data_IF_186002757442
#
_entry.id   IF_186002757442
#
_cell.length_a   1.000
_cell.length_b   1.000
_cell.length_c   1.000
_cell.angle_alpha   90.00
_cell.angle_beta   90.00
_cell.angle_gamma   90.00
#
_symmetry.space_group_name_H-M   'P 1'
#
loop_
_entity.id
_entity.type
_entity.pdbx_description
1 polymer ?
#
# COMPACT_ATOMS: atom_id res chain seq x y z
N UNK A 1 -47.88 19.27 -4.08
CA UNK A 1 -46.18 18.94 -3.49
C UNK A 1 -46.54 17.73 -3.19
N UNK A 2 -45.29 16.99 -3.13
CA UNK A 2 -44.96 15.57 -3.30
C UNK A 2 -44.66 15.05 -2.22
N UNK A 3 -45.79 13.76 -1.61
CA UNK A 3 -45.05 12.96 -0.94
C UNK A 3 -44.05 11.50 -1.04
N UNK A 4 -43.05 11.30 -0.19
CA UNK A 4 -42.29 10.16 -0.62
C UNK A 4 -42.24 10.03 0.95
N UNK A 5 -41.42 8.07 0.75
CA UNK A 5 -41.09 7.94 1.47
C UNK A 5 -39.52 7.16 1.30
N UNK A 6 -38.80 7.58 2.42
CA UNK A 6 -37.02 6.62 2.16
C UNK A 6 -37.22 5.69 2.86
N UNK A 7 -36.81 4.27 2.62
CA UNK A 7 -36.82 2.85 3.33
C UNK A 7 -35.59 2.81 3.32
N UNK A 8 -34.70 2.24 4.64
CA UNK A 8 -33.67 2.01 4.61
C UNK A 8 -33.40 0.35 3.72
N UNK A 9 -32.27 0.32 2.86
CA UNK A 9 -31.94 -1.16 2.48
C UNK A 9 -31.09 -1.77 3.39
N UNK A 10 -30.92 -2.89 3.28
CA UNK A 10 -30.26 -3.98 3.32
C UNK A 10 -28.90 -4.24 2.74
N UNK A 11 -29.03 -3.74 1.71
CA UNK A 11 -28.23 -3.82 0.65
C UNK A 11 -26.89 -2.88 1.52
N UNK A 12 -25.58 -4.14 0.91
CA UNK A 12 -24.54 -3.76 1.14
C UNK A 12 -24.05 -2.95 -0.21
N UNK A 13 -23.19 -1.99 0.16
CA UNK A 13 -22.57 -1.04 -1.10
C UNK A 13 -20.89 -1.96 -1.14
N UNK A 14 -20.77 -0.98 -2.55
CA UNK A 14 -19.40 -1.93 -2.86
C UNK A 14 -18.43 -2.04 -2.11
N UNK A 15 -17.57 -3.13 -1.28
CA UNK A 15 -16.58 -2.94 -0.41
C UNK A 15 -15.60 -1.69 -0.68
N UNK A 16 -15.48 -1.55 0.22
CA UNK A 16 -14.15 -0.12 0.58
C UNK A 16 -13.32 -0.18 2.02
N UNK A 17 -11.91 -0.13 1.66
CA UNK A 17 -11.02 -0.67 3.07
C UNK A 17 -9.71 -0.40 2.08
N UNK A 18 -8.69 -0.47 3.78
CA UNK A 18 -7.46 0.04 3.47
C UNK A 18 -6.73 -1.33 3.15
N UNK A 19 -5.70 -1.44 2.17
CA UNK A 19 -4.56 -1.71 1.44
C UNK A 19 -5.53 -3.14 0.14
N UNK A 20 -4.55 -3.83 -0.59
CA UNK A 20 -5.00 -4.18 -1.33
C UNK A 20 -3.54 -5.50 -1.03
N UNK A 21 -4.77 -6.78 -1.53
CA UNK A 21 -4.01 -8.01 -1.72
C UNK A 21 -4.61 -8.49 -3.38
N UNK A 22 -3.06 -9.45 -3.44
CA UNK A 22 -2.98 -9.82 -5.13
C UNK A 22 -2.05 -10.48 -5.50
N UNK A 23 -2.00 -11.12 -6.71
CA UNK A 23 -0.46 -12.05 -6.74
C UNK A 23 0.49 -11.54 -7.75
N UNK A 24 1.93 -12.40 -7.58
CA UNK A 24 2.67 -11.66 -8.47
C UNK A 24 2.27 -12.64 -9.99
N UNK A 25 3.13 -12.02 -11.03
CA UNK A 25 2.64 -13.09 -12.30
C UNK A 25 3.48 -14.32 -11.63
N UNK A 26 4.91 -14.17 -10.96
CA UNK A 26 5.50 -15.35 -10.57
C UNK A 26 5.82 -15.28 -9.61
N UNK A 27 5.96 -16.48 -8.83
CA UNK A 27 6.88 -16.42 -7.62
C UNK A 27 8.32 -16.35 -7.52
N UNK A 28 8.67 -15.10 -6.43
CA UNK A 28 9.99 -14.84 -5.98
C UNK A 28 10.44 -14.88 -4.88
N UNK A 29 11.79 -14.94 -4.96
CA UNK A 29 12.39 -15.34 -3.58
C UNK A 29 11.70 -13.89 -2.98
N UNK A 30 11.70 -13.94 -1.27
CA UNK A 30 11.54 -12.89 -0.41
C UNK A 30 12.27 -11.37 -0.56
N UNK A 31 13.70 -12.19 -0.77
CA UNK A 31 14.63 -11.35 -1.13
C UNK A 31 14.88 -10.51 -2.47
N UNK A 32 14.10 -11.11 -3.38
CA UNK A 32 13.85 -11.11 -5.28
C UNK A 32 12.37 -9.53 -4.61
N UNK A 33 11.86 -10.05 -4.18
CA UNK A 33 10.42 -9.12 -3.96
C UNK A 33 11.35 -8.20 -3.67
N UNK A 34 11.40 -7.79 -2.44
CA UNK A 34 12.14 -6.49 -1.76
C UNK A 34 13.16 -6.14 -2.68
N UNK A 35 14.13 -5.94 -3.44
CA UNK A 35 14.84 -5.55 -4.51
C UNK A 35 13.58 -4.98 -5.46
N UNK A 36 13.12 -5.58 -5.39
CA UNK A 36 11.57 -5.03 -6.62
C UNK A 36 11.45 -3.77 -5.68
N UNK A 37 10.81 -3.89 -4.66
CA UNK A 37 9.86 -3.49 -4.08
C UNK A 37 11.07 -1.96 -3.81
N UNK A 38 12.73 -2.06 -3.46
CA UNK A 38 13.06 -0.80 -3.41
C UNK A 38 13.24 -0.17 -4.67
N UNK A 39 13.52 -0.38 -5.86
CA UNK A 39 13.81 -0.65 -7.40
C UNK A 39 12.47 0.04 -7.58
N UNK A 40 10.98 0.09 -7.30
CA UNK A 40 9.42 0.77 -7.88
C UNK A 40 9.52 1.76 -6.83
N UNK A 41 9.75 1.70 -5.75
CA UNK A 41 9.65 2.94 -4.67
C UNK A 41 11.13 3.44 -4.66
N UNK A 42 11.95 3.25 -5.55
CA UNK A 42 13.03 4.24 -5.61
C UNK A 42 13.95 4.65 -4.03
N UNK A 43 14.15 3.37 -3.23
CA UNK A 43 14.73 3.95 -1.66
C UNK A 43 15.87 3.31 -1.96
N UNK A 44 16.73 3.23 -1.08
CA UNK A 44 18.05 3.12 -0.99
C UNK A 44 17.61 1.40 -0.07
N UNK A 45 17.09 1.66 0.83
CA UNK A 45 16.85 0.23 1.75
C UNK A 45 15.61 -0.22 2.19
N UNK A 46 15.38 -1.30 2.37
CA UNK A 46 14.07 -1.46 3.24
C UNK A 46 14.48 -2.40 4.13
N UNK A 47 13.51 -2.54 5.20
CA UNK A 47 13.42 -3.90 6.42
C UNK A 47 12.81 -4.98 6.70
N UNK A 48 13.29 -6.40 6.08
CA UNK A 48 12.75 -7.53 6.18
C UNK A 48 12.82 -8.38 7.13
N UNK A 49 11.59 -8.85 7.52
CA UNK A 49 10.92 -10.09 8.08
C UNK A 49 10.80 -11.38 7.63
N UNK A 50 11.65 -12.43 7.74
CA UNK A 50 11.06 -13.92 7.37
C UNK A 50 12.51 -14.47 7.13
N UNK A 51 12.42 -15.31 6.33
CA UNK A 51 13.20 -16.11 5.69
C UNK A 51 13.50 -15.28 3.62
N UNK A 52 14.73 -14.61 3.79
CA UNK A 52 14.80 -14.46 2.40
C UNK A 52 15.16 -15.36 0.99
N UNK A 53 14.96 -16.59 1.27
CA UNK A 53 14.65 -17.80 0.03
C UNK A 53 13.67 -18.27 0.56
N UNK A 54 12.68 -17.60 1.18
CA UNK A 54 11.29 -18.29 0.75
C UNK A 54 10.47 -17.75 -0.39
N UNK A 55 9.86 -18.67 -1.02
CA UNK A 55 9.07 -18.32 -2.32
C UNK A 55 7.81 -17.75 -1.86
N UNK A 56 7.76 -16.22 -2.37
CA UNK A 56 6.19 -15.88 -1.62
C UNK A 56 5.32 -15.25 -3.25
N UNK A 57 4.37 -15.36 -3.50
CA UNK A 57 3.27 -15.01 -4.25
C UNK A 57 1.94 -14.24 -4.58
N UNK A 58 1.76 -14.47 -3.07
CA UNK A 58 0.68 -13.36 -2.61
C UNK A 58 1.10 -12.54 -1.46
N UNK A 59 1.04 -11.49 -2.43
CA UNK A 59 1.22 -9.75 -1.59
C UNK A 59 0.13 -9.26 -1.39
N UNK A 60 -0.20 -8.76 0.21
CA UNK A 60 -0.50 -7.60 0.89
C UNK A 60 0.07 -6.68 1.15
N UNK A 61 -0.53 -5.59 0.67
CA UNK A 61 -0.03 -3.99 0.78
C UNK A 61 -0.60 -3.41 1.44
N UNK A 62 -0.40 -2.09 2.40
CA UNK A 62 -0.59 -0.71 2.35
C UNK A 62 0.26 0.11 2.60
N UNK A 63 -0.03 1.38 1.83
CA UNK A 63 0.71 2.86 1.95
C UNK A 63 1.04 2.91 3.41
N UNK A 64 1.34 3.91 4.10
CA UNK A 64 2.12 4.58 4.89
C UNK A 64 2.12 3.48 6.19
N UNK A 65 1.86 3.71 7.74
CA UNK A 65 1.84 3.09 9.15
C UNK A 65 0.73 2.20 8.88
N UNK A 66 0.80 0.87 8.02
CA UNK A 66 0.21 -0.11 7.98
C UNK A 66 0.20 -1.56 8.50
N UNK A 67 0.79 -1.38 10.02
CA UNK A 67 1.50 -2.44 10.75
C UNK A 67 0.06 -2.92 11.42
N UNK A 68 -0.60 -2.32 11.73
CA UNK A 68 -1.99 -2.50 12.24
C UNK A 68 -2.80 -3.53 11.26
N UNK A 69 -2.35 -3.73 10.26
CA UNK A 69 -3.14 -4.45 8.82
C UNK A 69 -2.37 -6.27 9.14
N UNK A 70 -1.49 -6.34 10.16
CA UNK A 70 -0.78 -7.36 10.00
C UNK A 70 -1.48 -8.72 9.86
N UNK A 71 -2.50 -8.99 11.01
CA UNK A 71 -3.49 -10.12 11.37
C UNK A 71 -4.48 -10.26 10.22
N UNK A 72 -4.82 -9.17 9.19
CA UNK A 72 -5.65 -9.03 8.36
C UNK A 72 -4.67 -9.86 6.95
N UNK A 73 -3.51 -9.07 6.57
CA UNK A 73 -2.72 -9.89 5.50
C UNK A 73 -2.69 -11.06 6.00
N UNK A 74 -2.15 -12.28 7.45
CA UNK A 74 -2.40 -13.48 7.40
C UNK A 74 -3.55 -13.59 6.87
N UNK A 75 -4.59 -13.54 7.41
CA UNK A 75 -6.15 -13.88 7.53
C UNK A 75 -6.11 -13.85 5.88
N UNK A 76 -6.18 -13.05 5.11
CA UNK A 76 -5.98 -12.96 3.39
C UNK A 76 -5.28 -13.87 2.63
N UNK A 77 -4.17 -14.77 3.81
CA UNK A 77 -3.62 -15.66 3.01
C UNK A 77 -2.08 -15.18 2.60
N UNK A 78 -1.83 -14.09 2.89
CA UNK A 78 -0.47 -13.04 2.06
C UNK A 78 0.59 -14.16 2.58
N UNK A 79 1.68 -14.58 1.57
CA UNK A 79 2.87 -14.84 1.74
C UNK A 79 3.67 -13.84 2.57
N UNK A 80 3.46 -12.38 2.17
CA UNK A 80 4.32 -11.38 2.77
C UNK A 80 3.33 -10.01 2.55
N UNK A 81 3.43 -9.12 3.47
CA UNK A 81 3.03 -7.75 3.62
C UNK A 81 3.72 -6.82 3.71
N UNK A 82 4.00 -5.68 2.67
CA UNK A 82 4.29 -4.87 2.11
C UNK A 82 3.76 -3.36 2.81
N UNK A 83 4.72 -2.74 3.63
CA UNK A 83 3.73 -1.23 4.39
C UNK A 83 5.12 -0.53 4.75
N UNK A 84 4.97 0.76 5.33
CA UNK A 84 5.83 1.34 5.78
C UNK A 84 5.43 1.53 7.59
N UNK A 85 6.52 2.23 8.26
CA UNK A 85 6.18 2.53 9.95
C UNK A 85 6.21 0.82 10.53
N UNK A 86 6.81 0.09 10.21
CA UNK A 86 6.43 -1.56 11.50
C UNK A 86 7.42 -1.16 12.50
N UNK A 87 6.69 -1.71 13.55
CA UNK A 87 7.10 -1.26 14.78
C UNK A 87 7.73 -2.52 15.10
N UNK A 88 8.70 -2.55 16.15
CA UNK A 88 9.17 -3.93 16.50
C UNK A 88 8.12 -4.89 17.12
N UNK A 89 7.29 -5.32 17.88
CA UNK A 89 5.93 -5.70 18.04
C UNK A 89 5.20 -6.45 17.07
N UNK A 90 5.00 -5.58 15.93
CA UNK A 90 4.26 -5.73 14.62
C UNK A 90 5.54 -6.75 13.84
N UNK A 91 6.49 -6.32 14.06
CA UNK A 91 7.55 -7.47 13.13
C UNK A 91 7.76 -8.55 13.73
N UNK A 92 7.68 -8.69 15.05
CA UNK A 92 7.45 -10.15 15.97
C UNK A 92 6.15 -11.08 15.96
N UNK A 93 5.13 -9.98 16.03
CA UNK A 93 3.95 -10.51 15.54
C UNK A 93 3.50 -11.22 13.70
N UNK A 94 4.40 -10.33 12.60
CA UNK A 94 3.59 -11.11 11.82
C UNK A 94 5.02 -12.29 11.39
N UNK A 95 6.48 -12.25 12.45
CA UNK A 95 7.27 -13.58 12.63
C UNK A 95 6.55 -14.67 12.73
N UNK A 96 5.79 -14.53 13.92
CA UNK A 96 5.02 -15.32 14.53
C UNK A 96 3.96 -16.02 14.28
N UNK A 97 3.29 -15.25 13.07
CA UNK A 97 2.35 -15.75 12.60
C UNK A 97 2.91 -16.29 11.29
N UNK A 98 4.01 -16.23 10.68
CA UNK A 98 5.16 -16.98 9.36
C UNK A 98 4.82 -15.72 8.57
N UNK A 99 4.21 -15.05 8.76
CA UNK A 99 3.92 -13.88 7.56
C UNK A 99 5.16 -12.79 7.34
N UNK A 100 5.47 -12.90 6.18
CA UNK A 100 6.95 -11.78 5.84
C UNK A 100 6.61 -10.81 5.83
N UNK A 101 7.68 -9.91 6.20
CA UNK A 101 6.61 -8.33 6.11
C UNK A 101 8.30 -7.56 5.17
N UNK A 102 7.90 -6.98 4.13
CA UNK A 102 8.69 -5.41 3.89
C UNK A 102 8.02 -4.23 4.56
N UNK A 103 8.98 -3.74 5.48
CA UNK A 103 9.03 -2.11 5.45
C UNK A 103 9.64 -1.48 4.71
N UNK A 104 9.13 -0.62 3.70
CA UNK A 104 9.47 0.07 2.61
C UNK A 104 9.63 2.09 2.92
N UNK A 105 9.02 1.92 4.30
CA UNK A 105 8.82 3.60 4.78
C UNK A 105 7.94 4.05 4.32
N UNK A 106 7.36 5.10 5.08
CA UNK A 106 6.12 5.86 5.13
C UNK A 106 5.89 6.31 3.99
N UNK A 107 6.73 7.33 3.74
CA UNK A 107 6.82 8.04 2.62
C UNK A 107 6.54 7.95 0.98
N UNK A 108 7.84 6.68 1.26
CA UNK A 108 7.82 6.23 -0.41
C UNK A 108 6.88 5.27 -0.25
N UNK A 109 5.55 4.71 0.52
CA UNK A 109 4.69 3.44 0.01
C UNK A 109 3.68 4.76 -0.42
N UNK A 110 3.44 5.87 0.32
CA UNK A 110 2.36 6.82 0.08
C UNK A 110 2.84 8.10 -1.34
N UNK A 111 3.87 7.88 -1.50
CA UNK A 111 4.76 9.18 -2.83
C UNK A 111 3.71 8.66 -4.45
N UNK A 112 3.86 7.16 -4.80
CA UNK A 112 3.35 7.18 -5.77
C UNK A 112 1.77 7.26 -6.04
N UNK A 113 0.79 7.92 -4.80
CA UNK A 113 -0.47 8.15 -5.33
C UNK A 113 -0.14 9.87 -5.80
N UNK A 114 0.97 10.80 -5.46
CA UNK A 114 0.59 12.06 -5.80
C UNK A 114 0.89 12.33 -7.09
N UNK A 115 1.74 11.68 -8.33
CA UNK A 115 1.17 11.56 -9.51
C UNK A 115 0.39 11.13 -10.12
N UNK A 116 -0.32 9.46 -9.66
CA UNK A 116 -1.74 9.52 -10.14
C UNK A 116 -2.82 10.64 -9.85
N UNK A 117 -2.77 11.16 -8.66
CA UNK A 117 -3.78 11.81 -8.62
C UNK A 117 -3.94 13.62 -9.26
N UNK A 118 -2.17 14.17 -9.42
CA UNK A 118 -2.52 15.01 -10.34
C UNK A 118 -2.91 14.66 -11.56
N UNK A 119 -2.96 13.64 -12.50
CA UNK A 119 -3.13 13.25 -13.25
C UNK A 119 -4.53 13.20 -13.15
N UNK A 120 -5.58 12.17 -12.58
CA UNK A 120 -7.14 11.98 -12.22
C UNK A 120 -7.47 13.53 -12.31
N UNK A 121 -7.01 14.00 -11.35
CA UNK A 121 -7.89 15.68 -11.39
C UNK A 121 -7.81 16.58 -12.90
N UNK A 122 -6.52 16.59 -13.27
CA UNK A 122 -6.36 16.99 -14.83
C UNK A 122 -7.64 16.22 -15.84
N UNK A 123 -6.90 15.27 -15.28
CA UNK A 123 -8.45 14.51 -16.59
C UNK A 123 -9.80 14.73 -16.05
N UNK A 124 -10.05 14.59 -14.84
CA UNK A 124 -11.58 15.37 -14.13
C UNK A 124 -12.00 16.61 -13.84
N UNK A 125 -11.08 17.76 -14.54
CA UNK A 125 -11.36 18.90 -14.21
C UNK A 125 -11.68 19.46 -15.92
N UNK A 126 -10.77 18.89 -16.97
CA UNK A 126 -10.81 18.86 -18.37
C UNK A 126 -12.05 18.30 -18.70
N UNK A 127 -12.47 17.10 -18.52
CA UNK A 127 -13.94 16.63 -18.34
C UNK A 127 -14.95 17.60 -17.66
N UNK A 128 -14.87 18.38 -17.27
CA UNK A 128 -16.15 19.00 -16.48
C UNK A 128 -15.56 20.53 -16.94
N UNK A 129 -15.06 20.77 -17.74
CA UNK A 129 -14.89 22.58 -18.26
C UNK A 129 -14.12 22.99 -17.78
N UNK A 130 -13.44 23.12 -17.05
CA UNK A 130 -12.52 23.67 -16.09
C UNK A 130 -10.62 23.81 -16.75
N UNK A 131 -10.57 25.09 -16.97
CA UNK A 131 -9.10 25.62 -16.98
C UNK A 131 -8.20 25.39 -15.86
N UNK A 132 -8.55 24.95 -15.26
CA UNK A 132 -7.47 24.99 -13.85
C UNK A 132 -5.83 24.12 -13.97
N UNK A 133 -4.77 24.53 -13.64
CA UNK A 133 -3.37 24.15 -13.51
C UNK A 133 -2.78 23.32 -12.26
N UNK A 134 -2.94 22.29 -12.40
CA UNK A 134 -2.51 21.30 -11.51
C UNK A 134 -1.12 21.30 -11.20
N UNK A 135 -0.41 21.36 -10.30
CA UNK A 135 1.12 21.39 -9.67
C UNK A 135 1.24 20.23 -8.90
N UNK A 136 2.01 19.40 -9.38
CA UNK A 136 2.54 18.27 -8.36
C UNK A 136 4.07 19.40 -7.73
N UNK A 137 4.06 18.97 -6.12
CA UNK A 137 4.67 18.94 -5.15
C UNK A 137 6.33 18.16 -5.65
N UNK A 138 7.30 18.95 -5.94
CA UNK A 138 8.96 18.27 -6.05
C UNK A 138 10.15 18.23 -5.41
N UNK A 139 9.27 19.06 -4.31
CA UNK A 139 10.23 18.92 -2.89
C UNK A 139 10.19 17.67 -1.96
N UNK A 140 11.38 17.07 -1.96
CA UNK A 140 11.66 15.60 -0.74
C UNK A 140 10.74 15.88 0.25
N UNK A 141 10.17 14.96 0.40
CA UNK A 141 9.15 14.92 1.96
C UNK A 141 9.23 13.97 3.21
N UNK A 142 10.72 13.00 2.57
CA UNK A 142 10.85 12.37 3.34
C UNK A 142 12.16 12.96 4.82
N UNK A 143 11.87 12.58 5.89
CA UNK A 143 12.58 13.15 7.17
C UNK A 143 14.22 12.16 7.20
N UNK A 144 13.60 10.87 6.59
CA UNK A 144 15.23 10.03 6.91
C UNK A 144 15.33 10.11 5.53
N UNK A 145 17.53 9.89 6.27
CA UNK A 145 18.49 10.29 5.31
C UNK A 145 18.66 8.56 5.70
N UNK A 146 19.14 7.69 4.77
CA UNK A 146 19.80 6.94 4.68
C UNK A 146 21.82 6.84 4.35
N UNK A 147 22.49 7.35 5.61
CA UNK A 147 23.86 7.20 5.57
C UNK A 147 24.84 5.75 5.84
#
# INVERSE_FOLDING_TARGET
EAAYDIYPLKNESRPAGLGRVGFLPAALTLEELAEKVKRSLKVSMVRVVGDRKKKVEKVALCGGSGGDLIVFAREAGADVFVAGDIKYHQAEEAASLGLAVIDAGHDATEAPVVPWLASFLEERLAADGHRNKIYQSCLPTSYWEHV
#
